data_IF_053313695535
#
_entry.id   IF_053313695535
#
_cell.length_a   1.000
_cell.length_b   1.000
_cell.length_c   1.000
_cell.angle_alpha   90.00
_cell.angle_beta   90.00
_cell.angle_gamma   90.00
#
_symmetry.space_group_name_H-M   'P 1'
#
loop_
_entity.id
_entity.type
_entity.pdbx_description
1 polymer ?
#
# COMPACT_ATOMS: atom_id res chain seq x y z
N UNK A 1 6.62 -31.06 6.10
CA UNK A 1 5.57 -30.39 4.82
C UNK A 1 6.16 -29.02 4.59
N UNK A 2 6.69 -28.70 4.03
CA UNK A 2 7.34 -27.48 3.63
C UNK A 2 5.99 -26.58 2.88
N UNK A 3 6.29 -25.48 4.02
CA UNK A 3 4.93 -24.40 4.16
C UNK A 3 5.23 -23.88 2.41
N UNK A 4 3.76 -23.82 2.31
CA UNK A 4 4.00 -23.63 0.18
C UNK A 4 3.56 -22.20 0.45
N UNK A 5 4.35 -21.35 0.12
CA UNK A 5 4.62 -19.87 0.44
C UNK A 5 4.04 -19.38 -0.71
N UNK A 6 2.54 -18.79 -0.47
CA UNK A 6 1.53 -18.21 -1.33
C UNK A 6 1.44 -16.24 -1.56
N UNK A 7 1.20 -16.23 -2.39
CA UNK A 7 1.04 -14.55 -2.94
C UNK A 7 -0.21 -14.61 -3.03
N UNK A 8 -0.56 -13.32 -2.91
CA UNK A 8 -2.23 -12.56 -3.27
C UNK A 8 -1.49 -11.08 -4.13
N UNK A 9 -2.49 -10.97 -5.28
CA UNK A 9 -1.85 -9.72 -5.61
C UNK A 9 -3.30 -9.14 -6.62
N UNK A 10 -3.24 -7.79 -6.10
CA UNK A 10 -4.61 -7.28 -6.92
C UNK A 10 -4.14 -6.17 -8.10
N UNK A 11 -4.44 -6.61 -9.56
CA UNK A 11 -3.87 -5.98 -10.53
C UNK A 11 -4.99 -5.07 -11.60
N UNK A 12 -4.62 -3.83 -11.71
CA UNK A 12 -5.40 -2.92 -12.62
C UNK A 12 -4.18 -2.63 -13.94
N UNK A 13 -5.10 -2.08 -14.90
CA UNK A 13 -4.74 -1.37 -16.22
C UNK A 13 -5.23 0.04 -16.42
N UNK A 14 -4.56 1.17 -16.79
CA UNK A 14 -5.17 2.69 -16.96
C UNK A 14 -4.63 3.13 -18.31
N UNK A 15 -4.82 3.98 -18.73
CA UNK A 15 -4.75 4.44 -19.99
C UNK A 15 -5.39 5.85 -20.08
N UNK A 16 -3.97 6.61 -20.66
CA UNK A 16 -4.88 7.92 -20.54
C UNK A 16 -3.55 8.94 -21.72
N UNK A 17 -3.62 9.83 -22.80
CA UNK A 17 -2.77 10.18 -23.32
C UNK A 17 -1.98 9.28 -24.28
N UNK A 18 -2.42 8.30 -24.74
CA UNK A 18 -1.39 7.17 -25.27
C UNK A 18 -0.75 6.78 -24.56
N UNK A 19 -0.53 6.62 -23.47
CA UNK A 19 0.19 5.96 -22.30
C UNK A 19 -0.69 4.74 -21.70
N UNK A 20 -0.56 3.60 -21.62
CA UNK A 20 -0.86 2.78 -20.90
C UNK A 20 -0.01 3.14 -19.52
N UNK A 21 -0.24 2.22 -18.59
CA UNK A 21 0.20 1.83 -17.62
C UNK A 21 -0.59 0.71 -16.45
N UNK A 22 0.38 0.26 -15.29
CA UNK A 22 -0.48 -0.30 -14.49
C UNK A 22 -0.22 -0.35 -13.04
N UNK A 23 -0.91 -0.85 -12.33
CA UNK A 23 -0.70 -1.22 -11.13
C UNK A 23 -0.81 -2.59 -10.48
N UNK A 24 -0.07 -2.61 -9.41
CA UNK A 24 -0.48 -3.90 -8.11
C UNK A 24 -0.18 -3.74 -7.25
N UNK A 25 -0.99 -4.31 -6.67
CA UNK A 25 -0.74 -5.04 -4.63
C UNK A 25 -0.80 -5.94 -4.27
N UNK A 26 0.42 -6.02 -3.62
CA UNK A 26 1.35 -7.27 -3.68
C UNK A 26 1.20 -7.59 -2.21
N UNK A 27 0.66 -8.69 -1.74
CA UNK A 27 1.03 -9.74 -0.76
C UNK A 27 1.28 -10.89 -0.92
N UNK A 28 2.43 -11.24 0.29
CA UNK A 28 3.12 -12.38 1.00
C UNK A 28 3.77 -12.65 1.64
N UNK A 29 3.26 -14.24 2.01
CA UNK A 29 3.70 -14.61 3.18
C UNK A 29 4.21 -13.61 4.40
N UNK A 30 2.92 -13.76 5.67
CA UNK A 30 3.34 -13.20 6.91
C UNK A 30 4.05 -11.23 7.06
N UNK A 31 3.45 -11.07 5.48
CA UNK A 31 3.99 -9.59 5.81
C UNK A 31 2.88 -8.53 6.13
N UNK A 32 3.28 -7.90 7.05
CA UNK A 32 2.60 -6.89 7.52
C UNK A 32 1.74 -5.99 6.90
N UNK A 33 2.43 -5.65 5.56
CA UNK A 33 2.04 -4.39 4.84
C UNK A 33 1.60 -4.95 3.49
N UNK A 34 0.96 -4.57 2.70
CA UNK A 34 1.54 -5.00 1.09
C UNK A 34 2.52 -3.98 0.16
N UNK A 35 3.05 -4.67 -0.71
CA UNK A 35 4.01 -3.82 -1.71
C UNK A 35 3.07 -3.31 -2.23
N UNK A 36 3.08 -2.21 -3.32
CA UNK A 36 2.72 -1.72 -4.51
C UNK A 36 4.02 -1.16 -5.45
N UNK A 37 3.40 -2.03 -6.42
CA UNK A 37 3.98 -1.63 -7.56
C UNK A 37 2.88 -0.99 -8.92
N UNK A 38 3.94 -0.32 -9.78
CA UNK A 38 3.19 0.86 -10.78
C UNK A 38 4.32 0.88 -12.07
N UNK A 39 4.05 0.96 -13.25
CA UNK A 39 4.61 1.52 -14.11
C UNK A 39 3.89 1.85 -15.54
N UNK A 40 4.91 2.50 -16.42
CA UNK A 40 4.40 2.42 -18.00
C UNK A 40 4.39 1.11 -18.84
N UNK A 41 3.35 0.96 -19.42
CA UNK A 41 3.70 -0.47 -20.64
C UNK A 41 4.64 0.37 -21.39
N UNK A 42 5.67 -0.74 -21.76
CA UNK A 42 6.21 0.10 -23.51
C UNK A 42 5.82 -0.18 -24.62
N UNK A 43 4.24 -0.58 -24.66
CA UNK A 43 3.59 -0.85 -25.28
C UNK A 43 2.07 -0.47 -24.98
N UNK A 44 0.81 0.29 -25.74
CA UNK A 44 0.03 0.71 -25.20
C UNK A 44 -1.04 0.67 -26.50
N UNK A 45 -1.03 -0.21 -27.33
CA UNK A 45 -1.94 -0.85 -27.98
C UNK A 45 -3.03 -1.17 -28.28
N UNK A 46 -3.43 -1.53 -27.23
CA UNK A 46 -4.58 -2.24 -26.24
C UNK A 46 -5.37 -1.15 -25.32
N UNK A 47 -4.92 0.13 -25.59
CA UNK A 47 -5.07 0.71 -24.10
C UNK A 47 -5.32 0.60 -22.88
N UNK A 48 -6.35 0.49 -22.00
CA UNK A 48 -5.96 0.01 -20.76
C UNK A 48 -5.81 -1.31 -20.39
N UNK A 49 -6.20 -2.05 -21.46
CA UNK A 49 -5.88 -3.74 -21.43
C UNK A 49 -4.74 -3.92 -21.77
N UNK A 50 -3.77 -3.12 -22.28
CA UNK A 50 -1.92 -3.64 -22.61
C UNK A 50 -1.76 -3.50 -21.21
N UNK A 51 -1.66 -2.49 -19.81
CA UNK A 51 -1.88 -2.34 -18.53
C UNK A 51 -2.11 -3.86 -17.76
N UNK A 52 -3.35 -3.62 -17.65
CA UNK A 52 -4.11 -5.53 -16.85
C UNK A 52 -2.83 -7.02 -17.10
N UNK A 53 -2.60 -6.44 -18.83
CA UNK A 53 -1.60 -7.78 -18.73
C UNK A 53 0.00 -7.65 -18.67
N UNK A 54 0.36 -6.57 -18.47
CA UNK A 54 1.40 -6.21 -17.89
C UNK A 54 1.49 -6.16 -16.34
N UNK A 55 0.42 -5.92 -15.61
CA UNK A 55 -0.09 -5.77 -14.17
C UNK A 55 0.03 -7.29 -13.74
N UNK A 56 -0.77 -8.05 -14.38
CA UNK A 56 -0.90 -9.68 -14.22
C UNK A 56 0.61 -10.69 -14.53
N UNK A 57 1.20 -9.92 -15.72
CA UNK A 57 3.17 -10.88 -15.62
C UNK A 57 3.80 -10.33 -14.35
N UNK A 58 3.76 -9.63 -14.41
CA UNK A 58 4.27 -8.69 -13.42
C UNK A 58 3.69 -9.72 -12.06
N UNK A 59 2.81 -9.55 -11.39
CA UNK A 59 2.32 -10.07 -9.93
C UNK A 59 2.99 -11.61 -10.20
N UNK A 60 2.71 -12.35 -11.39
CA UNK A 60 3.24 -13.68 -11.25
C UNK A 60 4.94 -14.03 -11.49
N UNK A 61 5.53 -12.90 -11.80
CA UNK A 61 7.16 -12.87 -11.54
C UNK A 61 7.67 -12.57 -10.65
N UNK A 62 6.76 -11.63 -9.79
CA UNK A 62 7.44 -11.18 -8.98
C UNK A 62 7.12 -12.18 -7.44
N UNK A 63 5.75 -12.61 -7.66
CA UNK A 63 5.93 -14.47 -7.04
C UNK A 63 6.56 -15.42 -7.15
N UNK A 64 7.50 -15.24 -7.84
CA UNK A 64 8.12 -16.78 -8.57
C UNK A 64 9.83 -15.64 -8.10
N UNK A 65 10.06 -14.65 -8.17
CA UNK A 65 10.67 -13.85 -7.42
C UNK A 65 11.47 -14.34 -5.63
N UNK A 66 10.28 -13.74 -5.50
CA UNK A 66 10.09 -14.44 -3.88
C UNK A 66 10.24 -15.72 -3.50
N UNK A 67 10.09 -16.78 -4.56
CA UNK A 67 10.12 -18.53 -4.37
C UNK A 67 8.27 -18.73 -4.08
N UNK A 68 7.43 -18.14 -4.44
CA UNK A 68 6.55 -18.25 -4.44
C UNK A 68 5.78 -19.50 -5.13
N UNK A 69 5.25 -20.45 -4.54
CA UNK A 69 4.64 -21.89 -5.43
C UNK A 69 3.05 -21.49 -5.57
N UNK A 70 2.35 -20.58 -5.23
CA UNK A 70 0.80 -20.29 -5.71
C UNK A 70 0.65 -18.87 -5.62
N UNK A 71 0.06 -18.31 -6.41
CA UNK A 71 -0.20 -16.72 -6.81
C UNK A 71 -1.71 -16.73 -6.69
N UNK A 72 -2.88 -16.13 -6.27
CA UNK A 72 -3.82 -15.60 -6.63
C UNK A 72 -3.51 -14.00 -7.34
N UNK A 73 -4.88 -14.03 -8.31
CA UNK A 73 -4.70 -12.98 -9.14
C UNK A 73 -6.09 -12.44 -8.67
N UNK A 74 -6.34 -10.74 -8.59
CA UNK A 74 -8.04 -10.33 -8.23
C UNK A 74 -7.65 -8.95 -9.46
N UNK A 75 -8.73 -9.07 -9.92
CA UNK A 75 -8.72 -8.10 -11.23
C UNK A 75 -10.44 -8.10 -11.90
N UNK A 76 -10.41 -7.03 -12.69
CA UNK A 76 -11.61 -6.41 -12.65
C UNK A 76 -12.16 -6.79 -14.28
N UNK A 77 -11.27 -6.94 -14.65
CA UNK A 77 -11.63 -7.10 -16.78
C UNK A 77 -11.47 -8.81 -17.16
N UNK A 78 -12.60 -9.33 -17.31
CA UNK A 78 -12.41 -10.53 -17.47
C UNK A 78 -11.21 -11.72 -18.91
N UNK A 79 -11.50 -10.23 -19.85
CA UNK A 79 -10.00 -11.08 -20.66
C UNK A 79 -9.08 -11.75 -20.16
N UNK A 80 -8.41 -11.14 -18.80
CA UNK A 80 -7.10 -11.54 -17.98
C UNK A 80 -7.11 -13.31 -17.84
N UNK A 81 -8.33 -13.86 -16.84
CA UNK A 81 -8.36 -15.00 -17.25
C UNK A 81 -8.90 -15.41 -18.77
N UNK A 82 -9.53 -15.21 -18.98
CA UNK A 82 -10.08 -15.78 -20.56
C UNK A 82 -9.19 -16.18 -21.61
N UNK A 83 -8.13 -15.66 -21.46
CA UNK A 83 -7.07 -15.60 -22.45
C UNK A 83 -6.09 -16.61 -21.75
N UNK A 84 -5.51 -16.97 -20.47
CA UNK A 84 -4.70 -17.59 -19.89
C UNK A 84 -5.27 -18.81 -19.68
N UNK A 85 -6.39 -19.01 -19.54
CA UNK A 85 -6.98 -20.24 -19.83
C UNK A 85 -7.85 -20.83 -20.88
N UNK A 86 -7.77 -20.15 -22.03
CA UNK A 86 -7.89 -20.54 -23.30
C UNK A 86 -9.34 -20.19 -23.55
N UNK A 87 -10.45 -20.34 -22.57
CA UNK A 87 -11.42 -19.84 -22.81
C UNK A 87 -12.51 -18.71 -23.79
N UNK A 88 -10.62 -17.88 -24.49
CA UNK A 88 -10.98 -17.17 -25.54
C UNK A 88 -10.27 -17.32 -26.37
N UNK A 89 -10.02 -17.25 -27.39
CA UNK A 89 -8.92 -17.51 -28.52
C UNK A 89 -8.41 -15.69 -28.84
N UNK A 90 -7.24 -16.11 -28.22
CA UNK A 90 -6.23 -14.57 -28.05
C UNK A 90 -5.87 -14.82 -29.95
N UNK A 91 -5.78 -13.34 -30.53
CA UNK A 91 -6.14 -12.88 -32.36
C UNK A 91 -4.72 -11.80 -32.00
N UNK A 92 -4.97 -10.96 -31.12
CA UNK A 92 -3.87 -10.19 -31.30
C UNK A 92 -2.29 -10.39 -30.41
N UNK A 93 -1.36 -10.39 -31.31
CA UNK A 93 0.08 -10.18 -30.71
C UNK A 93 0.44 -10.22 -29.47
N UNK A 94 0.12 -9.24 -28.96
CA UNK A 94 0.00 -9.26 -27.22
C UNK A 94 -0.76 -9.99 -26.52
N UNK A 95 -2.00 -10.23 -27.16
CA UNK A 95 -3.22 -11.60 -26.08
C UNK A 95 -2.04 -13.17 -26.40
N UNK A 96 -1.86 -12.87 -27.60
CA UNK A 96 -1.07 -14.41 -27.89
C UNK A 96 -0.19 -14.78 -26.96
N UNK A 97 0.94 -13.77 -26.74
CA UNK A 97 2.18 -13.72 -25.86
C UNK A 97 1.82 -13.30 -24.10
N UNK A 98 1.02 -13.09 -24.01
CA UNK A 98 0.43 -12.90 -22.38
C UNK A 98 -0.13 -14.73 -22.22
N UNK A 99 -0.75 -15.14 -23.10
CA UNK A 99 -1.55 -16.64 -22.96
C UNK A 99 -0.04 -17.37 -22.94
N UNK A 100 0.26 -17.30 -24.38
CA UNK A 100 1.68 -17.84 -23.94
C UNK A 100 2.99 -18.03 -22.76
N UNK A 101 2.53 -16.90 -22.44
CA UNK A 101 3.81 -16.85 -20.83
C UNK A 101 2.71 -17.55 -19.74
N UNK A 102 1.65 -16.99 -19.82
CA UNK A 102 1.18 -17.60 -18.54
C UNK A 102 0.69 -19.10 -18.74
N UNK A 103 1.11 -19.42 -19.70
CA UNK A 103 0.59 -20.90 -19.61
C UNK A 103 2.49 -21.72 -19.57
N UNK A 104 3.24 -20.56 -19.64
CA UNK A 104 4.93 -21.25 -19.40
C UNK A 104 5.02 -21.25 -17.55
N UNK A 105 3.93 -20.02 -17.38
CA UNK A 105 3.99 -19.82 -15.91
C UNK A 105 3.34 -21.10 -14.67
N UNK A 106 2.27 -21.51 -15.57
CA UNK A 106 1.66 -22.73 -15.13
C UNK A 106 2.50 -23.88 -14.62
N UNK A 107 3.47 -24.23 -15.48
CA UNK A 107 4.84 -25.09 -14.85
C UNK A 107 5.08 -24.80 -13.79
N UNK A 108 5.51 -23.83 -13.32
CA UNK A 108 6.33 -23.27 -11.97
C UNK A 108 5.68 -22.76 -11.01
N UNK A 109 4.53 -22.24 -11.32
CA UNK A 109 3.67 -21.53 -9.85
C UNK A 109 2.07 -22.16 -9.61
N UNK A 110 1.40 -21.97 -9.47
CA UNK A 110 0.34 -22.30 -8.80
C UNK A 110 -0.90 -21.02 -9.41
N UNK A 111 -1.27 -20.97 -10.45
CA UNK A 111 -2.04 -19.52 -10.33
C UNK A 111 -3.15 -19.64 -10.44
N UNK A 112 -4.08 -19.07 -10.05
CA UNK A 112 -5.75 -18.42 -9.68
C UNK A 112 -5.86 -17.54 -9.74
N UNK A 113 -7.48 -17.70 -10.67
CA UNK A 113 -7.81 -16.04 -11.20
C UNK A 113 -9.18 -15.71 -10.23
N UNK A 114 -9.28 -14.41 -9.59
CA UNK A 114 -10.15 -13.92 -9.21
C UNK A 114 -10.81 -12.85 -9.33
N UNK A 115 -12.09 -12.75 -10.37
CA UNK A 115 -12.90 -11.77 -10.83
C UNK A 115 -13.50 -11.03 -9.97
N UNK A 116 -12.92 -9.54 -9.69
CA UNK A 116 -13.82 -8.60 -8.28
C UNK A 116 -14.43 -7.66 -9.56
N UNK A 117 -15.51 -6.99 -9.28
CA UNK A 117 -16.61 -5.87 -9.73
C UNK A 117 -15.55 -4.93 -9.05
N UNK A 118 -15.63 -4.10 -10.53
CA UNK A 118 -14.50 -3.01 -10.71
C UNK A 118 -15.63 -1.86 -9.99
N UNK A 119 -14.67 -0.77 -9.39
CA UNK A 119 -15.44 0.40 -8.39
C UNK A 119 -16.61 -0.02 -7.38
N UNK A 120 -16.56 -1.23 -6.87
CA UNK A 120 -17.65 -1.90 -5.36
C UNK A 120 -16.74 -1.50 -3.98
N UNK A 121 -15.99 -0.63 -4.18
CA UNK A 121 -15.21 -0.03 -2.80
C UNK A 121 -14.23 -1.50 -2.02
N UNK A 122 -13.98 -2.19 -2.99
CA UNK A 122 -12.86 -2.91 -2.98
C UNK A 122 -11.81 -2.51 -3.05
N UNK A 123 -10.78 -2.36 -1.43
CA UNK A 123 -9.79 -1.39 -1.21
C UNK A 123 -8.34 -1.44 -2.10
N UNK A 124 -8.73 -2.49 -2.28
CA UNK A 124 -7.26 -3.52 -3.18
C UNK A 124 -6.99 -2.81 -4.68
N UNK A 125 -8.32 -2.95 -4.91
CA UNK A 125 -8.61 -2.91 -6.59
C UNK A 125 -8.56 -1.59 -6.71
N UNK A 126 -9.38 -0.69 -5.71
CA UNK A 126 -8.99 0.64 -6.30
C UNK A 126 -7.46 0.97 -6.09
N UNK A 127 -6.95 0.46 -5.09
CA UNK A 127 -5.58 0.86 -4.80
C UNK A 127 -4.60 0.69 -6.19
N UNK A 128 -5.12 -0.77 -6.59
CA UNK A 128 -4.29 -1.11 -8.29
C UNK A 128 -4.90 0.39 -9.29
N UNK A 129 -5.92 0.03 -9.43
CA UNK A 129 -6.94 1.52 -9.99
C UNK A 129 -5.61 2.71 -10.00
N UNK A 130 -5.73 3.22 -8.91
CA UNK A 130 -4.72 4.42 -7.99
C UNK A 130 -3.21 4.65 -8.91
N UNK A 131 -2.87 3.34 -8.58
CA UNK A 131 -1.13 2.65 -9.12
C UNK A 131 -1.15 3.05 -10.49
N UNK A 132 -2.39 2.84 -11.18
CA UNK A 132 -2.26 2.40 -12.93
C UNK A 132 -2.32 3.66 -13.40
N UNK A 133 -3.75 4.36 -12.51
CA UNK A 133 -3.65 5.79 -13.01
C UNK A 133 -2.44 6.98 -12.91
N UNK A 134 -1.95 6.54 -11.66
CA UNK A 134 -0.60 7.63 -11.47
C UNK A 134 0.64 7.00 -12.23
N UNK A 135 0.64 5.91 -12.67
CA UNK A 135 1.75 5.72 -13.83
C UNK A 135 1.49 6.38 -14.92
N UNK A 136 0.37 6.74 -15.39
CA UNK A 136 0.07 7.06 -16.83
C UNK A 136 -0.14 8.68 -16.94
N UNK A 137 -0.49 8.80 -15.79
CA UNK A 137 -0.22 10.55 -15.31
C UNK A 137 1.15 11.20 -15.26
N UNK A 138 2.35 10.76 -15.21
CA UNK A 138 3.30 11.03 -15.19
C UNK A 138 3.59 11.79 -13.98
N UNK A 139 2.96 11.34 -12.89
CA UNK A 139 3.52 11.77 -11.30
C UNK A 139 4.40 11.20 -11.29
N UNK A 140 5.81 11.37 -10.86
CA UNK A 140 6.86 10.47 -10.64
C UNK A 140 6.29 10.28 -9.26
N UNK A 141 6.71 9.06 -8.82
CA UNK A 141 6.74 8.63 -7.03
C UNK A 141 7.39 9.81 -6.36
N UNK A 142 6.62 10.79 -5.96
CA UNK A 142 6.78 11.28 -4.85
C UNK A 142 6.27 9.86 -4.02
N UNK A 143 7.45 9.73 -2.74
CA UNK A 143 6.83 8.60 -2.25
C UNK A 143 5.33 9.16 -1.51
N UNK A 144 4.35 8.63 -1.98
CA UNK A 144 2.84 8.58 -1.75
C UNK A 144 2.87 7.66 -0.31
N UNK A 145 3.40 7.92 0.87
CA UNK A 145 2.54 7.46 2.15
C UNK A 145 1.53 7.70 2.18
N UNK A 146 0.50 6.28 2.28
CA UNK A 146 -1.14 6.58 1.92
C UNK A 146 -1.70 7.27 2.77
N UNK A 147 -2.21 8.24 2.12
CA UNK A 147 -4.05 8.58 2.95
C UNK A 147 -4.96 7.64 2.43
N UNK A 148 -5.15 6.99 3.87
CA UNK A 148 -5.62 6.11 4.39
C UNK A 148 -6.83 6.62 4.10
N UNK A 149 -7.91 6.46 2.88
CA UNK A 149 -9.17 7.55 3.26
C UNK A 149 -10.49 6.08 3.64
N UNK A 150 -9.83 5.23 4.53
CA UNK A 150 -11.00 5.04 5.53
C UNK A 150 -11.14 6.06 6.34
N UNK A 151 -12.76 6.08 6.63
CA UNK A 151 -13.11 7.44 7.38
C UNK A 151 -12.80 7.38 8.75
N UNK A 152 -11.78 8.19 9.06
CA UNK A 152 -11.14 8.12 10.58
C UNK A 152 -12.39 7.60 11.77
N UNK A 153 -14.00 8.19 11.63
CA UNK A 153 -14.52 7.76 12.09
C UNK A 153 -14.81 6.46 12.16
N UNK A 154 -14.53 5.21 11.68
CA UNK A 154 -14.59 4.36 11.52
C UNK A 154 -13.12 3.64 11.98
N UNK A 155 -12.18 4.04 12.25
CA UNK A 155 -11.10 3.94 13.40
C UNK A 155 -11.23 4.34 14.76
N UNK A 156 -12.27 4.64 14.88
CA UNK A 156 -12.47 5.63 16.07
C UNK A 156 -11.36 6.96 16.76
N UNK A 157 -10.39 7.53 15.50
CA UNK A 157 -10.03 8.69 15.44
C UNK A 157 -10.68 10.17 15.36
N UNK A 158 -10.23 10.92 16.26
CA UNK A 158 -11.08 12.03 16.23
C UNK A 158 -10.39 12.61 14.69
N UNK A 159 -11.60 13.41 14.19
CA UNK A 159 -12.01 14.12 12.81
C UNK A 159 -11.10 15.40 12.98
N UNK A 160 -11.12 15.45 13.76
CA UNK A 160 -9.87 16.79 13.98
C UNK A 160 -8.64 16.07 13.94
N UNK A 161 -8.39 15.43 14.66
CA UNK A 161 -7.01 14.82 14.85
C UNK A 161 -6.65 14.02 13.22
N UNK A 162 -7.33 13.51 12.14
CA UNK A 162 -7.34 12.93 11.35
C UNK A 162 -7.12 14.04 9.91
N UNK A 163 -7.90 14.94 10.30
CA UNK A 163 -7.93 15.92 9.41
C UNK A 163 -6.48 17.06 9.70
N UNK A 164 -6.03 16.97 10.89
CA UNK A 164 -4.90 17.83 11.33
C UNK A 164 -3.71 16.37 10.20
N UNK A 165 -3.33 15.64 9.97
CA UNK A 165 -2.47 14.30 9.84
C UNK A 165 -2.79 14.33 8.11
N UNK A 166 -3.91 14.62 7.84
CA UNK A 166 -4.20 14.26 6.37
C UNK A 166 -3.37 16.06 5.77
N UNK A 167 -3.74 17.16 6.70
CA UNK A 167 -3.36 18.24 6.15
C UNK A 167 -1.76 18.75 6.46
N UNK A 168 -1.40 17.76 7.20
CA UNK A 168 0.20 17.57 7.12
C UNK A 168 1.02 16.88 5.74
N UNK A 169 0.27 15.95 5.84
CA UNK A 169 1.29 15.04 4.37
C UNK A 169 0.44 15.64 3.40
N UNK A 170 -0.36 16.65 3.10
CA UNK A 170 -0.36 17.64 2.02
C UNK A 170 1.23 18.59 1.89
N UNK A 171 1.56 18.83 2.97
CA UNK A 171 2.64 19.78 2.85
C UNK A 171 4.37 18.52 2.05
N UNK A 172 4.79 19.44 1.54
CA UNK A 172 5.34 18.85 1.14
C UNK A 172 6.77 18.55 1.80
N UNK A 173 7.27 19.78 2.91
CA UNK A 173 8.37 20.09 3.88
C UNK A 173 6.89 20.25 4.91
N UNK A 174 7.66 19.50 5.88
CA UNK A 174 7.32 19.68 7.66
C UNK A 174 8.22 20.63 8.51
N UNK A 175 7.83 21.67 8.51
CA UNK A 175 8.55 22.58 9.51
C UNK A 175 7.79 22.28 11.30
N UNK A 176 8.85 22.36 12.09
CA UNK A 176 8.42 22.24 13.52
C UNK A 176 7.41 22.50 13.98
N UNK A 177 6.83 23.93 13.71
CA UNK A 177 5.27 24.35 13.61
C UNK A 177 4.07 23.64 13.07
N UNK A 178 4.71 22.63 12.36
CA UNK A 178 3.45 21.39 11.47
C UNK A 178 3.21 20.80 12.79
N UNK A 179 4.67 19.76 13.03
CA UNK A 179 4.58 18.89 14.16
C UNK A 179 3.72 19.34 15.36
N UNK A 180 3.62 20.66 15.45
CA UNK A 180 2.99 21.59 17.00
C UNK A 180 1.68 21.48 16.65
N UNK A 181 0.99 21.30 15.35
CA UNK A 181 -0.22 21.66 15.20
C UNK A 181 -1.04 20.33 14.80
N UNK A 182 -0.22 19.07 15.17
CA UNK A 182 -0.50 17.83 15.05
C UNK A 182 -1.40 17.35 16.67
N UNK A 183 -2.20 17.28 16.63
CA UNK A 183 -3.17 17.21 18.16
C UNK A 183 -4.12 16.09 18.24
N UNK A 184 -4.38 15.31 19.07
CA UNK A 184 -5.08 14.06 19.25
C UNK A 184 -6.31 14.64 19.54
N UNK A 185 -6.67 16.09 19.81
CA UNK A 185 -7.70 16.65 20.34
C UNK A 185 -8.96 15.86 21.45
N UNK A 186 -8.51 15.42 21.98
CA UNK A 186 -9.40 14.93 23.20
C UNK A 186 -8.52 13.54 23.44
N UNK A 187 -9.82 12.71 23.84
CA UNK A 187 -9.40 11.29 24.02
C UNK A 187 -10.08 10.35 22.83
N UNK A 188 -9.13 9.77 21.84
CA UNK A 188 -9.66 8.85 20.68
C UNK A 188 -9.59 7.28 21.22
N UNK A 189 -9.85 6.05 20.79
CA UNK A 189 -10.10 4.83 20.75
C UNK A 189 -8.10 4.65 21.20
N UNK A 190 -6.92 4.92 20.43
CA UNK A 190 -6.08 4.58 20.04
C UNK A 190 -5.09 5.39 21.58
N UNK A 191 -5.81 6.66 22.52
CA UNK A 191 -5.12 6.53 23.47
C UNK A 191 -5.51 6.40 24.70
N UNK A 192 -6.23 5.56 24.65
CA UNK A 192 -6.82 4.04 25.91
C UNK A 192 -5.95 2.95 25.83
N UNK A 193 -5.87 2.63 24.76
CA UNK A 193 -4.64 1.30 24.46
C UNK A 193 -3.33 1.96 25.52
N UNK A 194 -3.06 0.11 26.19
CA UNK A 194 -2.39 -0.02 27.27
C UNK A 194 -1.00 -0.88 25.82
N UNK A 195 0.26 -0.74 26.82
CA UNK A 195 1.15 -0.87 25.93
C UNK A 195 1.41 -2.35 25.44
N UNK A 196 1.01 -3.65 26.30
CA UNK A 196 0.52 -4.50 25.56
C UNK A 196 -0.05 -4.72 24.25
N UNK A 197 -1.12 -3.86 24.32
CA UNK A 197 -1.74 -3.90 22.91
C UNK A 197 -1.35 -3.37 21.86
N UNK A 198 -0.13 -2.47 22.00
CA UNK A 198 0.49 -1.65 21.64
C UNK A 198 1.45 -2.42 20.67
N UNK A 199 2.03 -3.10 21.64
CA UNK A 199 3.44 -4.16 21.30
C UNK A 199 2.66 -5.24 19.95
N UNK A 200 1.39 -5.29 20.22
CA UNK A 200 0.61 -6.51 19.55
C UNK A 200 0.26 -6.06 17.91
N UNK A 201 -0.02 -4.74 18.28
CA UNK A 201 -0.77 -4.26 17.20
C UNK A 201 0.48 -3.55 15.97
N UNK A 202 2.28 -3.75 16.87
CA UNK A 202 3.07 -2.91 15.64
C UNK A 202 4.38 -3.89 15.86
N UNK A 203 4.80 -4.17 14.69
CA UNK A 203 5.88 -4.98 14.50
C UNK A 203 7.19 -4.75 15.51
N UNK A 204 7.31 -6.20 16.48
CA UNK A 204 8.67 -6.50 17.37
C UNK A 204 10.55 -5.33 16.89
N UNK A 205 10.44 -5.49 15.76
CA UNK A 205 11.50 -5.01 14.75
C UNK A 205 11.40 -3.34 15.07
N UNK A 206 10.53 -2.98 15.11
CA UNK A 206 10.78 -1.26 15.22
C UNK A 206 11.44 -0.74 16.61
N UNK A 207 11.45 -2.03 17.81
CA UNK A 207 11.74 -1.21 18.58
C UNK A 207 12.68 -0.75 19.14
N UNK A 208 13.76 -1.42 18.61
CA UNK A 208 15.37 -0.60 18.73
C UNK A 208 15.30 1.09 18.05
N UNK A 209 14.59 0.84 17.13
CA UNK A 209 14.40 1.89 16.31
C UNK A 209 13.93 2.82 16.71
N UNK A 210 13.20 2.97 17.30
CA UNK A 210 12.12 3.63 18.18
C UNK A 210 12.78 4.51 19.42
N UNK A 211 13.48 3.65 20.35
CA UNK A 211 13.89 3.75 21.45
C UNK A 211 15.27 4.65 21.28
N UNK A 212 16.40 4.24 20.10
CA UNK A 212 17.20 4.95 19.39
C UNK A 212 16.69 6.53 18.95
N UNK A 213 15.67 7.06 18.32
CA UNK A 213 15.13 7.92 17.83
C UNK A 213 14.12 8.93 18.61
N UNK A 214 13.75 8.42 19.54
CA UNK A 214 13.37 9.01 20.76
C UNK A 214 14.34 10.25 21.80
N UNK A 215 14.02 11.17 22.32
CA UNK A 215 14.96 12.00 23.47
C UNK A 215 14.63 11.21 24.71
N UNK A 216 13.36 11.07 25.12
CA UNK A 216 12.66 10.45 26.33
C UNK A 216 12.26 8.94 26.02
N UNK A 217 12.50 8.07 26.66
CA UNK A 217 11.88 6.78 26.26
C UNK A 217 10.79 6.35 26.75
N UNK A 218 10.00 6.94 27.57
CA UNK A 218 8.94 6.99 28.36
C UNK A 218 7.25 7.50 27.26
N UNK A 219 8.26 8.30 25.93
CA UNK A 219 7.77 8.57 24.81
C UNK A 219 6.90 7.43 23.77
N UNK A 220 8.11 6.33 23.65
CA UNK A 220 7.57 5.04 23.11
C UNK A 220 6.28 4.18 22.64
N UNK A 221 5.36 5.00 23.74
CA UNK A 221 4.11 4.40 23.43
C UNK A 221 3.08 5.21 22.63
N UNK A 222 3.82 6.53 22.93
CA UNK A 222 3.46 8.36 22.18
C UNK A 222 3.73 7.94 20.84
N UNK A 223 4.73 7.41 20.39
CA UNK A 223 5.42 6.70 18.93
C UNK A 223 3.86 5.87 18.24
N UNK A 224 3.64 4.69 18.90
CA UNK A 224 3.40 3.65 18.51
C UNK A 224 1.94 4.12 18.27
N UNK A 225 1.19 4.97 19.43
CA UNK A 225 -0.10 5.34 19.41
C UNK A 225 0.01 6.14 18.37
N UNK A 226 0.59 7.76 17.38
CA UNK A 226 0.70 8.47 16.38
C UNK A 226 1.13 7.38 15.27
N UNK A 227 2.19 6.61 15.20
CA UNK A 227 1.72 5.53 13.93
C UNK A 227 0.49 5.01 13.81
N UNK A 228 -0.47 4.60 14.97
CA UNK A 228 -1.87 4.01 14.73
C UNK A 228 -2.68 4.72 14.22
N UNK A 229 -2.45 6.25 14.17
CA UNK A 229 -3.33 7.34 13.76
C UNK A 229 -2.88 7.83 12.20
N UNK A 230 -1.81 7.40 11.68
CA UNK A 230 -1.21 7.74 10.16
C UNK A 230 -0.21 8.19 10.03
N UNK A 231 0.57 8.82 11.44
CA UNK A 231 2.09 9.04 11.10
C UNK A 231 2.94 8.36 11.12
N UNK A 232 3.88 8.37 10.05
CA UNK A 232 4.94 7.80 9.47
C UNK A 232 5.67 7.72 10.82
N UNK A 233 7.32 6.08 10.82
CA UNK A 233 7.67 5.93 12.06
C UNK A 233 8.96 7.16 11.56
N UNK A 234 9.44 7.87 11.09
CA UNK A 234 9.93 8.80 11.05
C UNK A 234 9.17 10.24 11.73
N UNK A 235 8.45 10.23 11.13
CA UNK A 235 6.97 11.57 11.78
C UNK A 235 6.69 11.80 12.94
N UNK A 236 6.52 10.16 13.41
CA UNK A 236 5.88 9.74 14.74
C UNK A 236 7.22 10.25 15.84
N UNK A 237 8.05 9.67 15.44
CA UNK A 237 9.37 9.65 16.19
C UNK A 237 9.66 11.25 16.59
N UNK A 238 9.66 12.22 15.32
CA UNK A 238 9.87 13.55 15.77
C UNK A 238 8.69 14.78 16.53
N UNK A 239 7.40 13.98 15.97
CA UNK A 239 6.90 14.50 17.03
C UNK A 239 6.41 14.44 18.13
N UNK A 240 7.01 12.90 18.89
CA UNK A 240 6.78 12.59 20.01
C UNK A 240 8.62 13.58 20.58
N UNK A 241 9.53 13.80 19.78
CA UNK A 241 10.87 14.63 20.46
C UNK A 241 9.99 16.28 19.92
N UNK A 242 9.53 17.13 19.16
CA UNK A 242 8.83 18.06 19.21
C UNK A 242 7.53 18.16 20.72
N UNK A 243 7.25 17.49 20.79
CA UNK A 243 6.40 17.52 22.22
C UNK A 243 7.15 17.16 23.44
N UNK A 244 8.13 16.19 23.39
CA UNK A 244 9.50 16.47 24.66
C UNK A 244 9.77 17.82 25.03
N UNK A 245 10.82 18.64 23.47
CA UNK A 245 10.92 20.04 23.40
C UNK A 245 9.64 20.76 24.26
N UNK A 246 9.11 20.81 23.66
CA UNK A 246 7.73 21.67 24.04
C UNK A 246 7.81 21.85 25.77
N UNK A 247 7.27 20.37 25.95
CA UNK A 247 7.61 20.43 27.32
C UNK A 247 8.29 20.65 28.65
N UNK A 248 9.61 21.04 27.69
CA UNK A 248 10.76 20.46 28.42
C UNK A 248 11.09 21.98 28.79
N UNK A 249 11.12 22.80 27.71
CA UNK A 249 11.03 24.32 27.57
C UNK A 249 9.59 25.25 28.51
N UNK A 250 8.58 24.30 28.53
CA UNK A 250 7.74 25.15 29.42
C UNK A 250 7.60 24.90 31.42
N UNK A 251 8.34 23.56 31.31
CA UNK A 251 9.24 23.68 32.90
C UNK A 251 10.26 24.95 33.49
N UNK A 252 10.56 25.59 32.24
CA UNK A 252 11.70 26.39 32.78
C UNK A 252 11.37 28.14 32.88
N UNK A 253 10.04 28.17 32.97
CA UNK A 253 9.19 29.40 33.68
C UNK A 253 8.72 29.40 34.72
#
# INVERSE_FOLDING_TARGET
>A
METKNHAVAYVDGSYSNNIAGYGVVFFYEDAKEPEYFSGRCKNASMNNVSGEIEASLFAVNKALEYGCSSVDIFYDYIGIEYWATGAWRAKKEETMAYRDQMNFFKGMIDIQFHHVEAHTGDRWNEKADDLAINAVLGKKEEKIQEIDTYDAKDRGIKPECSAAIRRFYQKKDHKFKDFMQLKVGGIDRFSRLKEEDLEDMILSEMKETIEKGIHDPSGYNNVLKWMLRGLSLDDAMHKVNVDYEIASNCTYY
#
